data_IF_925723810669
#
_entry.id   IF_925723810669
#
_cell.length_a   1.000
_cell.length_b   1.000
_cell.length_c   1.000
_cell.angle_alpha   90.00
_cell.angle_beta   90.00
_cell.angle_gamma   90.00
#
_symmetry.space_group_name_H-M   'P 1'
#
loop_
_entity.id
_entity.type
_entity.pdbx_description
1 polymer ?
2 polymer ?
3 non-polymer ?
4 water ?
#
# COMPACT_ATOMS: atom_id res chain seq x y z
N UNK A 1 -18.90 -18.24 0.98
CA UNK A 1 -18.04 -17.06 0.82
C UNK A 1 -17.06 -17.21 -0.37
N UNK A 2 -17.17 -16.22 -1.27
CA UNK A 2 -16.35 -16.16 -2.48
C UNK A 2 -14.91 -15.86 -2.07
N UNK A 3 -13.97 -16.61 -2.62
CA UNK A 3 -12.58 -16.31 -2.33
C UNK A 3 -11.77 -16.53 -3.58
N UNK A 4 -10.81 -15.64 -3.82
CA UNK A 4 -9.84 -15.74 -4.91
C UNK A 4 -8.46 -15.62 -4.27
N UNK A 5 -7.54 -16.53 -4.58
CA UNK A 5 -6.22 -16.51 -3.94
C UNK A 5 -5.16 -16.63 -5.02
N UNK A 6 -4.41 -15.53 -5.25
CA UNK A 6 -3.35 -15.53 -6.26
C UNK A 6 -2.08 -16.08 -5.66
N UNK A 7 -1.28 -16.74 -6.52
CA UNK A 7 0.03 -17.24 -6.15
C UNK A 7 0.93 -17.22 -7.37
N UNK A 8 2.23 -17.38 -7.13
CA UNK A 8 3.20 -17.56 -8.20
C UNK A 8 4.12 -16.39 -8.47
N UNK A 9 3.83 -15.23 -7.91
CA UNK A 9 4.68 -14.07 -8.17
C UNK A 9 6.07 -14.25 -7.61
N UNK A 10 6.99 -13.45 -8.14
CA UNK A 10 8.37 -13.52 -7.69
C UNK A 10 9.22 -12.57 -8.49
N UNK A 11 10.53 -12.73 -8.35
CA UNK A 11 11.53 -11.93 -9.02
C UNK A 11 12.01 -12.65 -10.28
N UNK A 12 11.98 -11.94 -11.42
CA UNK A 12 12.29 -12.49 -12.73
C UNK A 12 13.22 -11.54 -13.47
N UNK A 13 14.20 -12.11 -14.20
CA UNK A 13 15.07 -11.30 -15.05
C UNK A 13 14.29 -10.68 -16.20
N UNK A 14 14.65 -9.48 -16.63
CA UNK A 14 14.08 -8.95 -17.88
C UNK A 14 14.26 -9.94 -19.01
N UNK A 15 13.20 -10.08 -19.82
CA UNK A 15 13.16 -11.08 -20.85
C UNK A 15 12.67 -12.44 -20.40
N UNK A 16 12.48 -12.64 -19.10
CA UNK A 16 12.08 -13.92 -18.57
C UNK A 16 10.58 -14.18 -18.62
N UNK A 17 10.18 -15.29 -18.04
CA UNK A 17 8.81 -15.79 -18.08
C UNK A 17 8.38 -16.21 -16.68
N UNK A 18 7.07 -16.13 -16.43
CA UNK A 18 6.54 -16.58 -15.15
C UNK A 18 5.06 -16.84 -15.32
N UNK A 19 4.51 -17.81 -14.58
CA UNK A 19 3.09 -18.12 -14.65
C UNK A 19 2.45 -17.94 -13.28
N UNK A 20 1.39 -17.12 -13.23
CA UNK A 20 0.63 -16.86 -12.02
C UNK A 20 -0.60 -17.74 -12.00
N UNK A 21 -1.07 -18.04 -10.78
CA UNK A 21 -2.25 -18.88 -10.57
C UNK A 21 -3.21 -18.15 -9.64
N UNK A 22 -4.50 -18.40 -9.84
CA UNK A 22 -5.55 -17.87 -8.97
C UNK A 22 -6.49 -19.01 -8.64
N UNK A 23 -6.57 -19.37 -7.37
CA UNK A 23 -7.46 -20.44 -6.93
C UNK A 23 -8.78 -19.83 -6.51
N UNK A 24 -9.88 -20.30 -7.11
CA UNK A 24 -11.21 -19.76 -6.87
C UNK A 24 -12.04 -20.73 -6.03
N UNK A 25 -12.81 -20.19 -5.10
CA UNK A 25 -13.64 -21.04 -4.26
C UNK A 25 -14.91 -20.27 -3.88
N UNK A 26 -15.95 -21.03 -3.53
CA UNK A 26 -17.18 -20.43 -3.05
C UNK A 26 -18.17 -19.98 -4.12
N UNK A 27 -17.98 -20.39 -5.37
CA UNK A 27 -18.89 -20.06 -6.46
C UNK A 27 -18.61 -20.99 -7.62
N UNK A 28 -19.55 -21.00 -8.59
CA UNK A 28 -19.41 -21.84 -9.78
C UNK A 28 -18.50 -21.12 -10.77
N UNK A 29 -17.22 -21.48 -10.71
CA UNK A 29 -16.18 -20.73 -11.42
C UNK A 29 -16.43 -20.69 -12.91
N UNK A 30 -16.92 -21.80 -13.49
CA UNK A 30 -17.10 -21.89 -14.94
C UNK A 30 -18.12 -20.88 -15.48
N UNK A 31 -19.02 -20.37 -14.63
CA UNK A 31 -20.07 -19.46 -15.09
C UNK A 31 -19.59 -18.01 -15.21
N UNK A 32 -18.36 -17.73 -14.81
CA UNK A 32 -17.89 -16.36 -14.66
C UNK A 32 -16.81 -15.99 -15.66
N UNK A 33 -16.91 -14.76 -16.14
CA UNK A 33 -15.83 -14.14 -16.88
C UNK A 33 -14.85 -13.58 -15.86
N UNK A 34 -13.56 -13.74 -16.15
CA UNK A 34 -12.52 -13.48 -15.16
C UNK A 34 -11.43 -12.63 -15.81
N UNK A 35 -10.80 -11.74 -15.03
CA UNK A 35 -9.70 -10.92 -15.53
C UNK A 35 -8.54 -10.93 -14.56
N UNK A 36 -7.37 -10.56 -15.08
CA UNK A 36 -6.24 -10.11 -14.27
C UNK A 36 -6.11 -8.61 -14.42
N UNK A 37 -5.88 -7.94 -13.28
CA UNK A 37 -5.67 -6.51 -13.18
C UNK A 37 -4.41 -6.29 -12.35
N UNK A 38 -3.54 -5.39 -12.78
CA UNK A 38 -2.32 -5.16 -12.02
C UNK A 38 -2.25 -3.72 -11.50
N UNK A 39 -1.44 -3.53 -10.46
CA UNK A 39 -1.28 -2.21 -9.85
C UNK A 39 0.21 -1.94 -9.75
N UNK A 40 0.65 -0.89 -10.44
CA UNK A 40 2.08 -0.57 -10.52
C UNK A 40 2.56 0.02 -9.20
N UNK A 41 3.89 0.09 -9.03
CA UNK A 41 4.43 0.75 -7.84
C UNK A 41 3.90 2.16 -7.64
N UNK A 42 3.60 2.86 -8.74
CA UNK A 42 3.00 4.19 -8.69
C UNK A 42 1.51 4.18 -8.35
N UNK A 43 0.92 3.00 -8.10
CA UNK A 43 -0.44 2.81 -7.66
C UNK A 43 -1.41 2.89 -8.84
N UNK A 44 -0.91 2.85 -10.07
CA UNK A 44 -1.76 2.88 -11.25
C UNK A 44 -2.35 1.49 -11.49
N UNK A 45 -3.66 1.42 -11.73
CA UNK A 45 -4.34 0.17 -12.00
C UNK A 45 -4.45 -0.03 -13.51
N UNK A 46 -4.13 -1.23 -13.97
CA UNK A 46 -4.10 -1.57 -15.39
C UNK A 46 -4.76 -2.92 -15.60
N UNK A 47 -5.85 -2.94 -16.36
CA UNK A 47 -6.41 -4.21 -16.80
C UNK A 47 -5.45 -4.92 -17.76
N UNK A 48 -5.20 -6.21 -17.51
CA UNK A 48 -4.15 -6.98 -18.18
C UNK A 48 -4.73 -8.06 -19.08
N UNK A 49 -5.81 -8.72 -18.66
CA UNK A 49 -6.25 -9.86 -19.47
C UNK A 49 -7.65 -10.28 -19.03
N UNK A 50 -8.44 -10.79 -19.98
CA UNK A 50 -9.80 -11.26 -19.69
C UNK A 50 -10.07 -12.57 -20.41
N UNK A 51 -10.75 -13.49 -19.74
CA UNK A 51 -11.24 -14.71 -20.39
C UNK A 51 -12.72 -14.88 -20.09
N UNK A 52 -13.51 -15.02 -21.15
CA UNK A 52 -14.96 -15.12 -20.99
C UNK A 52 -15.36 -16.50 -20.48
N UNK A 53 -16.59 -16.57 -19.99
CA UNK A 53 -17.18 -17.84 -19.58
C UNK A 53 -17.63 -18.68 -20.77
N UNK A 54 -17.38 -18.21 -21.99
CA UNK A 54 -17.79 -18.91 -23.20
C UNK A 54 -16.67 -18.87 -24.23
N UNK A 55 -16.47 -20.01 -24.91
CA UNK A 55 -15.61 -20.10 -26.07
C UNK A 55 -14.13 -19.95 -25.81
N UNK A 56 -13.71 -19.87 -24.55
CA UNK A 56 -12.33 -19.51 -24.26
C UNK A 56 -11.89 -18.20 -24.91
N UNK A 57 -12.84 -17.30 -25.16
CA UNK A 57 -12.50 -16.02 -25.78
C UNK A 57 -11.65 -15.19 -24.82
N UNK A 58 -10.53 -14.69 -25.30
CA UNK A 58 -9.60 -13.92 -24.48
C UNK A 58 -9.38 -12.53 -25.08
N UNK A 59 -9.13 -11.56 -24.20
CA UNK A 59 -8.88 -10.18 -24.58
C UNK A 59 -7.67 -9.67 -23.81
N UNK A 60 -6.91 -8.78 -24.45
CA UNK A 60 -5.70 -8.20 -23.88
C UNK A 60 -5.55 -6.76 -24.32
N UNK A 61 -4.93 -5.92 -23.52
CA UNK A 61 -4.49 -4.61 -24.00
C UNK A 61 -3.25 -4.76 -24.88
N UNK A 62 -3.02 -3.77 -25.73
CA UNK A 62 -1.90 -3.89 -26.67
C UNK A 62 -0.55 -3.96 -25.95
N UNK A 63 -0.47 -3.47 -24.71
CA UNK A 63 0.79 -3.48 -23.97
C UNK A 63 1.29 -4.89 -23.65
N UNK A 64 0.40 -5.87 -23.56
CA UNK A 64 0.80 -7.22 -23.22
C UNK A 64 0.40 -8.23 -24.27
N UNK A 65 -0.41 -7.85 -25.27
CA UNK A 65 -0.83 -8.82 -26.28
C UNK A 65 0.40 -9.41 -26.96
N UNK A 66 0.38 -10.72 -27.15
CA UNK A 66 1.52 -11.42 -27.72
C UNK A 66 2.54 -11.90 -26.72
N UNK A 67 2.49 -11.40 -25.48
CA UNK A 67 3.41 -11.81 -24.42
C UNK A 67 2.71 -12.49 -23.26
N UNK A 68 1.44 -12.17 -23.01
CA UNK A 68 0.67 -12.71 -21.90
C UNK A 68 -0.40 -13.63 -22.45
N UNK A 69 -0.68 -14.72 -21.73
CA UNK A 69 -1.77 -15.63 -22.06
C UNK A 69 -2.57 -15.90 -20.80
N UNK A 70 -3.86 -15.57 -20.83
CA UNK A 70 -4.76 -15.96 -19.76
C UNK A 70 -5.44 -17.27 -20.12
N UNK A 71 -5.62 -18.14 -19.14
CA UNK A 71 -6.28 -19.41 -19.38
C UNK A 71 -7.03 -19.83 -18.11
N UNK A 72 -7.88 -20.84 -18.24
CA UNK A 72 -8.63 -21.31 -17.10
C UNK A 72 -8.74 -22.83 -17.12
N UNK A 73 -8.85 -23.41 -15.93
CA UNK A 73 -9.12 -24.84 -15.76
C UNK A 73 -10.37 -24.89 -14.89
N UNK A 74 -11.52 -25.09 -15.54
CA UNK A 74 -12.79 -25.02 -14.83
C UNK A 74 -12.92 -26.19 -13.85
N UNK A 75 -12.40 -27.35 -14.23
CA UNK A 75 -12.47 -28.52 -13.35
C UNK A 75 -11.68 -28.31 -12.06
N UNK A 76 -10.58 -27.56 -12.12
CA UNK A 76 -9.77 -27.30 -10.94
C UNK A 76 -10.00 -25.91 -10.36
N UNK A 77 -10.99 -25.18 -10.87
CA UNK A 77 -11.36 -23.86 -10.34
C UNK A 77 -10.16 -22.93 -10.32
N UNK A 78 -9.35 -22.94 -11.37
CA UNK A 78 -8.13 -22.15 -11.36
C UNK A 78 -8.04 -21.25 -12.58
N UNK A 79 -7.59 -20.03 -12.36
CA UNK A 79 -7.26 -19.09 -13.43
C UNK A 79 -5.74 -18.95 -13.53
N UNK A 80 -5.23 -18.77 -14.75
CA UNK A 80 -3.79 -18.66 -14.96
C UNK A 80 -3.45 -17.43 -15.77
N UNK A 81 -2.26 -16.89 -15.52
CA UNK A 81 -1.66 -15.88 -16.39
C UNK A 81 -0.22 -16.28 -16.68
N UNK A 82 0.05 -16.73 -17.91
CA UNK A 82 1.40 -17.00 -18.36
C UNK A 82 1.99 -15.72 -18.95
N UNK A 83 3.17 -15.32 -18.48
CA UNK A 83 3.80 -14.11 -18.93
C UNK A 83 5.17 -14.44 -19.51
N UNK A 84 5.50 -13.83 -20.64
CA UNK A 84 6.80 -14.08 -21.26
C UNK A 84 7.35 -12.74 -21.77
N UNK A 85 8.64 -12.74 -22.15
CA UNK A 85 9.36 -11.52 -22.56
C UNK A 85 9.09 -10.36 -21.60
N UNK A 86 9.28 -10.63 -20.31
CA UNK A 86 8.89 -9.67 -19.28
C UNK A 86 9.76 -8.42 -19.31
N UNK A 87 9.15 -7.28 -18.99
CA UNK A 87 9.77 -5.98 -19.01
C UNK A 87 9.68 -5.35 -17.62
N UNK A 88 10.60 -4.42 -17.34
CA UNK A 88 10.56 -3.68 -16.08
C UNK A 88 9.16 -3.11 -15.82
N UNK A 89 8.50 -2.57 -16.85
CA UNK A 89 7.18 -1.98 -16.68
C UNK A 89 6.11 -3.00 -16.31
N UNK A 90 6.36 -4.31 -16.42
CA UNK A 90 5.41 -5.31 -15.92
C UNK A 90 5.47 -5.49 -14.40
N UNK A 91 6.46 -4.91 -13.72
CA UNK A 91 6.53 -4.97 -12.26
C UNK A 91 5.27 -4.39 -11.64
N UNK A 92 4.58 -5.18 -10.81
CA UNK A 92 3.30 -4.76 -10.28
C UNK A 92 2.76 -5.82 -9.35
N UNK A 93 1.76 -5.44 -8.57
CA UNK A 93 0.91 -6.41 -7.88
C UNK A 93 -0.15 -6.90 -8.86
N UNK A 94 -0.28 -8.22 -9.01
CA UNK A 94 -1.25 -8.82 -9.92
C UNK A 94 -2.42 -9.41 -9.15
N UNK A 95 -3.63 -8.97 -9.52
CA UNK A 95 -4.87 -9.40 -8.91
C UNK A 95 -5.71 -10.19 -9.92
N UNK A 96 -6.32 -11.27 -9.46
CA UNK A 96 -7.40 -11.86 -10.25
C UNK A 96 -8.71 -11.24 -9.77
N UNK A 97 -9.62 -11.03 -10.70
CA UNK A 97 -10.84 -10.29 -10.45
C UNK A 97 -12.00 -10.94 -11.19
N UNK A 98 -13.14 -11.03 -10.52
CA UNK A 98 -14.33 -11.66 -11.07
C UNK A 98 -15.27 -10.60 -11.62
N UNK A 99 -15.84 -10.88 -12.80
CA UNK A 99 -16.80 -9.97 -13.40
C UNK A 99 -18.20 -10.28 -12.88
N UNK A 100 -18.96 -9.24 -12.52
CA UNK A 100 -20.34 -9.41 -12.07
C UNK A 100 -21.13 -10.26 -13.06
N UNK A 101 -21.88 -11.25 -12.56
CA UNK A 101 -22.59 -12.16 -13.45
C UNK A 101 -23.62 -11.47 -14.33
N UNK A 102 -23.63 -11.84 -15.61
CA UNK A 102 -24.59 -11.30 -16.56
C UNK A 102 -24.06 -10.16 -17.36
N UNK A 103 -24.17 -8.93 -16.82
CA UNK A 103 -23.73 -7.77 -17.57
C UNK A 103 -22.20 -7.69 -17.61
N UNK A 104 -21.52 -8.31 -16.63
CA UNK A 104 -20.06 -8.42 -16.63
C UNK A 104 -19.37 -7.07 -16.68
N UNK A 105 -20.00 -6.00 -16.19
CA UNK A 105 -19.53 -4.64 -16.43
C UNK A 105 -18.78 -4.03 -15.27
N UNK A 106 -18.52 -4.79 -14.20
CA UNK A 106 -17.65 -4.32 -13.13
C UNK A 106 -17.07 -5.53 -12.42
N UNK A 107 -16.03 -5.28 -11.62
CA UNK A 107 -15.39 -6.36 -10.86
C UNK A 107 -16.07 -6.43 -9.51
N UNK A 108 -16.67 -7.58 -9.18
CA UNK A 108 -17.36 -7.65 -7.90
C UNK A 108 -16.58 -8.39 -6.81
N UNK A 109 -15.47 -9.04 -7.14
CA UNK A 109 -14.58 -9.67 -6.17
C UNK A 109 -13.16 -9.68 -6.71
N UNK A 110 -12.20 -9.56 -5.77
CA UNK A 110 -10.77 -9.50 -6.07
C UNK A 110 -10.03 -10.41 -5.11
N UNK A 111 -8.89 -10.95 -5.53
CA UNK A 111 -7.99 -11.59 -4.59
C UNK A 111 -7.13 -10.59 -3.84
N UNK A 112 -6.19 -11.11 -3.04
CA UNK A 112 -5.34 -10.21 -2.26
C UNK A 112 -4.08 -9.80 -3.04
N UNK A 113 -3.79 -10.44 -4.15
CA UNK A 113 -2.69 -10.05 -5.01
C UNK A 113 -1.45 -10.90 -4.83
N UNK A 114 -0.68 -10.99 -5.90
CA UNK A 114 0.66 -11.58 -5.84
C UNK A 114 1.63 -10.65 -6.57
N UNK A 115 2.85 -10.50 -6.04
CA UNK A 115 3.77 -9.46 -6.50
C UNK A 115 4.73 -9.99 -7.56
N UNK A 116 4.85 -9.30 -8.69
CA UNK A 116 5.84 -9.60 -9.71
C UNK A 116 6.86 -8.48 -9.76
N UNK A 117 8.16 -8.82 -9.70
CA UNK A 117 9.24 -7.86 -9.86
C UNK A 117 10.13 -8.30 -11.02
N UNK A 118 10.32 -7.42 -11.99
CA UNK A 118 11.16 -7.69 -13.16
C UNK A 118 12.41 -6.84 -13.02
N UNK A 119 13.55 -7.50 -12.79
CA UNK A 119 14.74 -6.74 -12.44
C UNK A 119 15.95 -7.65 -12.60
N UNK A 120 17.08 -7.03 -12.93
CA UNK A 120 18.34 -7.78 -12.92
C UNK A 120 18.99 -7.82 -11.54
N UNK A 121 18.43 -7.11 -10.56
CA UNK A 121 19.00 -7.10 -9.22
C UNK A 121 18.81 -8.44 -8.50
N UNK A 122 19.74 -8.78 -7.62
CA UNK A 122 19.66 -10.03 -6.87
C UNK A 122 18.69 -9.92 -5.71
N UNK A 123 18.14 -11.08 -5.33
CA UNK A 123 17.41 -11.21 -4.08
C UNK A 123 18.33 -10.95 -2.90
N UNK A 124 17.84 -10.18 -1.92
CA UNK A 124 18.57 -9.97 -0.67
C UNK A 124 17.61 -10.03 0.50
N UNK A 125 17.89 -10.91 1.46
CA UNK A 125 17.12 -10.98 2.67
C UNK A 125 17.45 -9.88 3.66
N UNK A 126 16.48 -9.53 4.50
CA UNK A 126 16.65 -8.40 5.43
C UNK A 126 17.49 -8.76 6.64
N UNK A 127 18.13 -7.75 7.21
CA UNK A 127 18.65 -7.83 8.58
C UNK A 127 17.63 -7.18 9.50
N UNK A 128 17.36 -7.79 10.65
CA UNK A 128 16.35 -7.31 11.57
C UNK A 128 17.03 -6.88 12.86
N UNK A 129 16.88 -5.61 13.22
CA UNK A 129 17.51 -5.06 14.40
C UNK A 129 16.45 -4.54 15.38
N UNK A 130 16.71 -4.63 16.67
CA UNK A 130 15.77 -4.07 17.65
C UNK A 130 15.85 -2.55 17.77
N UNK A 131 14.68 -1.95 17.99
CA UNK A 131 14.54 -0.56 18.45
C UNK A 131 14.08 -0.68 19.89
N UNK A 132 15.01 -0.49 20.81
CA UNK A 132 14.73 -0.82 22.22
C UNK A 132 14.12 0.39 22.93
N UNK A 133 13.12 0.17 23.79
CA UNK A 133 12.42 1.26 24.49
C UNK A 133 13.34 2.13 25.36
N UNK A 141 3.00 6.37 31.92
CA UNK A 141 3.08 6.73 30.52
C UNK A 141 3.24 5.52 29.60
N UNK A 142 3.58 5.84 28.36
CA UNK A 142 3.65 4.86 27.29
C UNK A 142 5.08 4.75 26.82
N UNK A 143 5.47 3.54 26.44
CA UNK A 143 6.78 3.24 25.87
C UNK A 143 6.60 2.82 24.42
N UNK A 144 7.62 3.09 23.62
CA UNK A 144 7.61 2.67 22.23
C UNK A 144 8.79 1.75 21.99
N UNK A 145 8.57 0.73 21.18
CA UNK A 145 9.67 -0.15 20.79
C UNK A 145 9.38 -0.65 19.38
N UNK A 146 10.33 -1.36 18.80
CA UNK A 146 10.06 -1.86 17.46
C UNK A 146 11.22 -2.63 16.87
N UNK A 147 11.18 -2.74 15.55
CA UNK A 147 12.13 -3.51 14.78
C UNK A 147 12.45 -2.77 13.50
N UNK A 148 13.53 -2.68 13.18
CA UNK A 148 14.14 -2.17 11.93
C UNK A 148 14.44 -3.33 10.98
N UNK A 149 13.77 -3.34 9.81
CA UNK A 149 13.97 -4.39 8.78
C UNK A 149 14.76 -3.71 7.67
N UNK A 150 16.03 -4.05 7.54
CA UNK A 150 16.90 -3.26 6.64
C UNK A 150 17.55 -4.04 5.50
N UNK A 151 17.69 -3.37 4.35
CA UNK A 151 18.48 -3.88 3.21
C UNK A 151 17.89 -5.16 2.62
N UNK A 152 16.69 -5.08 2.09
CA UNK A 152 16.15 -6.26 1.43
C UNK A 152 15.68 -5.93 0.02
N UNK A 153 15.57 -6.97 -0.81
CA UNK A 153 15.05 -6.81 -2.18
C UNK A 153 14.60 -8.20 -2.65
N UNK A 154 13.47 -8.32 -3.38
CA UNK A 154 12.55 -7.21 -3.58
C UNK A 154 11.44 -7.07 -2.54
N UNK A 155 10.54 -6.12 -2.80
CA UNK A 155 9.34 -6.02 -1.94
C UNK A 155 8.48 -7.25 -2.25
N UNK A 156 7.64 -7.73 -1.32
CA UNK A 156 7.46 -7.10 -0.03
C UNK A 156 7.95 -7.86 1.21
N UNK A 157 7.83 -7.23 2.38
CA UNK A 157 8.12 -7.92 3.67
C UNK A 157 6.84 -7.88 4.49
N UNK A 158 6.63 -8.87 5.36
CA UNK A 158 5.46 -8.81 6.28
C UNK A 158 6.01 -8.77 7.71
N UNK A 159 5.35 -7.99 8.56
CA UNK A 159 5.80 -7.87 9.97
C UNK A 159 4.60 -8.03 10.91
N UNK A 160 4.70 -8.95 11.86
CA UNK A 160 3.70 -9.10 12.90
C UNK A 160 4.38 -8.98 14.25
N UNK A 161 3.59 -8.88 15.31
CA UNK A 161 4.14 -8.86 16.66
C UNK A 161 3.49 -9.98 17.47
N UNK A 162 4.30 -10.71 18.22
CA UNK A 162 3.84 -11.81 19.06
C UNK A 162 2.86 -12.69 18.30
N UNK A 163 3.22 -12.96 17.03
CA UNK A 163 2.56 -13.89 16.11
C UNK A 163 1.17 -13.46 15.69
N UNK A 164 0.84 -12.17 15.82
CA UNK A 164 -0.48 -11.69 15.48
C UNK A 164 -1.38 -11.45 16.66
N UNK A 165 -0.89 -11.69 17.88
CA UNK A 165 -1.69 -11.43 19.07
C UNK A 165 -1.69 -9.95 19.41
N UNK A 166 -0.56 -9.28 19.18
CA UNK A 166 -0.38 -7.86 19.47
C UNK A 166 -0.56 -7.07 18.19
N UNK A 167 -1.69 -6.39 18.06
CA UNK A 167 -1.97 -5.53 16.94
C UNK A 167 -2.30 -4.09 17.34
N UNK A 168 -2.78 -3.88 18.56
CA UNK A 168 -3.07 -2.53 19.05
C UNK A 168 -1.81 -1.70 19.17
N UNK A 169 -1.83 -0.51 18.57
CA UNK A 169 -0.69 0.37 18.67
C UNK A 169 0.45 0.06 17.72
N UNK A 170 0.23 -0.82 16.74
CA UNK A 170 1.27 -1.22 15.81
C UNK A 170 1.21 -0.35 14.56
N UNK A 171 2.35 0.22 14.19
CA UNK A 171 2.53 0.92 12.93
C UNK A 171 3.68 0.29 12.17
N UNK A 172 3.39 -0.30 11.03
CA UNK A 172 4.44 -0.77 10.12
C UNK A 172 4.53 0.20 8.96
N UNK A 173 5.68 0.87 8.86
CA UNK A 173 5.84 1.96 7.93
C UNK A 173 6.02 1.45 6.50
N UNK A 174 5.57 2.22 5.53
CA UNK A 174 5.87 1.88 4.14
C UNK A 174 7.38 1.82 3.94
N UNK A 175 7.82 0.86 3.14
CA UNK A 175 9.25 0.73 2.88
C UNK A 175 9.77 1.96 2.15
N UNK A 176 11.03 2.30 2.39
CA UNK A 176 11.69 3.35 1.61
C UNK A 176 12.81 2.72 0.81
N UNK A 177 12.92 3.13 -0.43
CA UNK A 177 13.98 2.69 -1.31
C UNK A 177 15.23 3.51 -1.00
N UNK A 178 16.31 2.83 -0.64
CA UNK A 178 17.59 3.52 -0.37
C UNK A 178 18.35 3.71 -1.69
N UNK A 179 19.37 4.59 -1.70
CA UNK A 179 20.08 4.85 -2.95
C UNK A 179 20.74 3.58 -3.49
N UNK A 180 21.06 2.64 -2.59
CA UNK A 180 21.64 1.35 -2.96
C UNK A 180 20.71 0.50 -3.80
N UNK A 181 19.43 0.84 -3.88
CA UNK A 181 18.46 -0.04 -4.49
C UNK A 181 17.85 -1.05 -3.56
N UNK A 182 18.21 -1.05 -2.28
CA UNK A 182 17.59 -1.95 -1.30
C UNK A 182 16.54 -1.19 -0.48
N UNK A 183 15.57 -1.93 0.01
CA UNK A 183 14.49 -1.37 0.81
C UNK A 183 14.78 -1.48 2.29
N UNK A 184 14.18 -0.57 3.06
CA UNK A 184 14.23 -0.67 4.51
C UNK A 184 12.90 -0.16 5.06
N UNK A 185 12.50 -0.70 6.21
CA UNK A 185 11.36 -0.13 6.92
C UNK A 185 11.49 -0.40 8.41
N UNK A 186 10.69 0.30 9.20
CA UNK A 186 10.57 0.02 10.62
C UNK A 186 9.13 -0.37 10.93
N UNK A 187 8.98 -1.20 11.96
CA UNK A 187 7.69 -1.48 12.57
C UNK A 187 7.79 -1.14 14.04
N UNK A 188 6.81 -0.39 14.55
CA UNK A 188 6.84 0.08 15.93
C UNK A 188 5.53 -0.27 16.62
N UNK A 189 5.59 -0.30 17.96
CA UNK A 189 4.40 -0.52 18.77
C UNK A 189 4.57 0.27 20.07
N UNK A 190 3.47 0.83 20.56
CA UNK A 190 3.45 1.51 21.85
C UNK A 190 2.71 0.64 22.85
N UNK A 191 3.25 0.58 24.06
CA UNK A 191 2.70 -0.25 25.12
C UNK A 191 2.80 0.50 26.43
N UNK A 192 2.05 0.08 27.45
CA UNK A 192 2.23 0.68 28.79
C UNK A 192 3.65 0.41 29.31
N UNK A 193 4.33 1.49 29.69
CA UNK A 193 5.72 1.35 30.12
C UNK A 193 5.84 0.48 31.37
N UNK A 194 4.72 0.18 32.04
CA UNK A 194 4.76 -0.79 33.14
C UNK A 194 4.84 -2.24 32.62
N UNK A 195 4.27 -2.51 31.45
CA UNK A 195 4.26 -3.86 30.90
C UNK A 195 5.62 -4.29 30.36
N UNK A 196 6.58 -3.36 30.28
CA UNK A 196 7.91 -3.69 29.79
C UNK A 196 8.57 -4.79 30.61
N UNK A 197 8.39 -4.75 31.94
CA UNK A 197 9.06 -5.73 32.79
C UNK A 197 8.52 -7.13 32.60
N UNK A 198 7.20 -7.26 32.53
CA UNK A 198 6.57 -8.58 32.49
C UNK A 198 6.38 -9.14 31.08
N UNK A 199 6.06 -8.29 30.10
CA UNK A 199 5.59 -8.78 28.80
C UNK A 199 6.74 -8.98 27.81
N UNK A 200 6.62 -10.03 27.00
CA UNK A 200 7.58 -10.33 25.95
C UNK A 200 7.11 -9.79 24.60
N UNK A 201 8.00 -9.10 23.92
CA UNK A 201 7.66 -8.52 22.61
C UNK A 201 8.55 -9.10 21.51
N UNK A 202 7.93 -9.81 20.56
CA UNK A 202 8.70 -10.41 19.43
C UNK A 202 8.18 -9.88 18.09
N UNK A 203 9.07 -9.35 17.26
CA UNK A 203 8.65 -8.96 15.89
C UNK A 203 8.90 -10.15 14.97
N UNK A 204 7.89 -10.55 14.20
CA UNK A 204 8.03 -11.67 13.25
C UNK A 204 8.11 -11.12 11.84
N UNK A 205 9.25 -11.32 11.19
CA UNK A 205 9.47 -10.74 9.84
C UNK A 205 9.50 -11.85 8.79
N UNK A 206 8.71 -11.70 7.73
CA UNK A 206 8.74 -12.67 6.61
C UNK A 206 9.15 -11.97 5.31
N UNK A 207 10.18 -12.47 4.65
CA UNK A 207 10.55 -11.97 3.30
C UNK A 207 10.51 -13.19 2.38
N UNK A 208 9.35 -13.44 1.80
CA UNK A 208 9.21 -14.65 0.97
C UNK A 208 10.17 -14.76 -0.19
N UNK A 209 10.54 -13.68 -0.92
CA UNK A 209 11.46 -13.85 -2.05
C UNK A 209 12.80 -14.45 -1.67
N UNK A 210 13.26 -14.25 -0.43
CA UNK A 210 14.52 -14.83 0.03
C UNK A 210 14.34 -16.00 0.98
N UNK A 211 13.10 -16.50 1.15
CA UNK A 211 12.81 -17.57 2.10
C UNK A 211 13.23 -17.20 3.53
N UNK A 212 13.09 -15.91 3.91
CA UNK A 212 13.55 -15.46 5.23
C UNK A 212 12.39 -15.37 6.20
N UNK A 213 12.51 -16.06 7.34
CA UNK A 213 11.58 -15.97 8.47
C UNK A 213 12.40 -15.73 9.72
N UNK A 214 12.20 -14.58 10.36
CA UNK A 214 13.00 -14.18 11.51
C UNK A 214 12.07 -13.76 12.63
N UNK A 215 12.37 -14.17 13.85
CA UNK A 215 11.72 -13.66 15.04
C UNK A 215 12.78 -12.95 15.85
N UNK A 216 12.52 -11.69 16.22
CA UNK A 216 13.49 -10.87 16.95
C UNK A 216 12.86 -10.33 18.22
N UNK A 217 13.47 -10.66 19.37
CA UNK A 217 12.97 -10.24 20.67
C UNK A 217 13.53 -8.87 20.99
N UNK A 218 12.65 -7.96 21.38
CA UNK A 218 13.02 -6.58 21.65
C UNK A 218 13.05 -6.40 23.17
N UNK B 1 -7.10 4.14 -26.64
CA UNK B 1 -7.71 3.85 -25.35
C UNK B 1 -8.55 5.00 -24.85
N UNK B 2 -9.60 4.67 -24.10
CA UNK B 2 -10.39 5.68 -23.43
C UNK B 2 -9.69 6.12 -22.15
N UNK B 3 -8.90 7.17 -22.25
CA UNK B 3 -8.10 7.66 -21.14
C UNK B 3 -8.99 8.40 -20.15
N UNK B 4 -8.88 8.04 -18.88
CA UNK B 4 -9.70 8.63 -17.82
C UNK B 4 -8.81 9.53 -16.98
N UNK B 5 -9.28 10.74 -16.69
CA UNK B 5 -8.52 11.72 -15.93
C UNK B 5 -9.34 12.15 -14.71
N UNK B 6 -8.77 11.97 -13.53
CA UNK B 6 -9.44 12.33 -12.29
C UNK B 6 -8.99 13.66 -11.74
N UNK B 7 -9.92 14.36 -11.08
CA UNK B 7 -9.55 15.60 -10.41
C UNK B 7 -10.38 15.81 -9.15
N UNK B 8 -9.79 16.36 -8.10
CA UNK B 8 -8.36 16.68 -8.00
C UNK B 8 -7.60 15.39 -7.77
N UNK B 9 -6.26 15.39 -7.78
CA UNK B 9 -5.54 14.16 -7.46
C UNK B 9 -5.56 13.87 -5.97
N UNK B 10 -5.78 14.89 -5.15
CA UNK B 10 -5.95 14.69 -3.72
C UNK B 10 -6.87 15.80 -3.21
N UNK B 11 -7.53 15.50 -2.11
CA UNK B 11 -8.63 16.30 -1.61
C UNK B 11 -8.63 16.13 -0.10
N UNK B 12 -8.80 17.23 0.65
CA UNK B 12 -8.97 17.15 2.09
C UNK B 12 -10.33 17.74 2.48
N UNK B 13 -11.11 16.99 3.24
CA UNK B 13 -12.47 17.38 3.58
C UNK B 13 -12.68 17.22 5.07
N UNK B 14 -13.29 18.23 5.70
CA UNK B 14 -13.62 18.17 7.12
C UNK B 14 -14.67 17.10 7.40
N UNK B 15 -14.58 16.48 8.58
CA UNK B 15 -15.63 15.56 9.04
C UNK B 15 -17.00 16.19 8.92
N UNK B 16 -17.94 15.40 8.39
CA UNK B 16 -19.30 15.87 8.21
C UNK B 16 -19.54 16.72 6.99
N UNK B 17 -18.52 17.03 6.19
CA UNK B 17 -18.69 17.86 5.00
C UNK B 17 -18.67 16.98 3.76
N UNK B 18 -18.76 17.63 2.60
CA UNK B 18 -18.95 16.93 1.32
C UNK B 18 -17.64 16.80 0.56
N UNK B 19 -17.37 15.59 0.07
CA UNK B 19 -16.27 15.31 -0.84
C UNK B 19 -16.86 15.12 -2.23
N UNK B 20 -16.27 15.77 -3.22
CA UNK B 20 -16.69 15.65 -4.61
C UNK B 20 -15.46 15.36 -5.46
N UNK B 21 -15.49 14.22 -6.16
CA UNK B 21 -14.36 13.74 -6.96
C UNK B 21 -14.85 13.60 -8.40
N UNK B 22 -14.05 14.08 -9.36
CA UNK B 22 -14.50 14.06 -10.73
C UNK B 22 -13.66 13.11 -11.58
N UNK B 23 -14.30 12.59 -12.62
CA UNK B 23 -13.66 11.71 -13.59
C UNK B 23 -14.13 12.10 -14.97
N UNK B 24 -13.19 12.40 -15.88
CA UNK B 24 -13.52 12.79 -17.25
C UNK B 24 -12.95 11.75 -18.19
N UNK B 25 -13.76 11.27 -19.14
CA UNK B 25 -13.34 10.26 -20.11
C UNK B 25 -12.99 10.94 -21.43
N UNK B 26 -12.09 10.32 -22.18
CA UNK B 26 -11.72 10.94 -23.45
C UNK B 26 -12.72 10.61 -24.55
N UNK B 27 -13.50 9.53 -24.42
CA UNK B 27 -14.70 9.34 -25.22
C UNK B 27 -15.85 8.82 -24.39
N UNK B 28 -17.06 9.01 -24.93
CA UNK B 28 -18.29 8.68 -24.20
C UNK B 28 -18.36 7.21 -23.80
N UNK B 29 -18.88 6.94 -22.61
CA UNK B 29 -19.09 5.59 -22.14
C UNK B 29 -20.58 5.23 -22.10
N UNK B 30 -21.42 5.99 -22.82
CA UNK B 30 -22.84 5.69 -22.89
C UNK B 30 -23.09 4.56 -23.88
N UNK B 31 -23.95 3.63 -23.49
CA UNK B 31 -24.45 2.63 -24.42
C UNK B 31 -25.90 2.36 -24.08
N UNK B 32 -26.80 2.67 -25.01
CA UNK B 32 -28.21 2.27 -24.94
C UNK B 32 -28.84 2.68 -23.60
N UNK B 33 -28.65 3.95 -23.24
CA UNK B 33 -29.32 4.54 -22.10
C UNK B 33 -28.64 4.40 -20.76
N UNK B 34 -27.56 3.63 -20.68
CA UNK B 34 -26.77 3.53 -19.45
C UNK B 34 -25.37 4.08 -19.70
N UNK B 35 -24.66 4.40 -18.61
CA UNK B 35 -23.32 4.96 -18.71
C UNK B 35 -22.38 4.06 -17.91
N UNK B 36 -21.39 3.48 -18.58
CA UNK B 36 -20.61 2.39 -18.00
C UNK B 36 -19.32 2.91 -17.35
N UNK B 37 -19.51 3.66 -16.26
CA UNK B 37 -18.43 4.16 -15.42
C UNK B 37 -18.63 3.63 -13.99
N UNK B 38 -17.59 3.01 -13.44
CA UNK B 38 -17.63 2.45 -12.11
C UNK B 38 -16.71 3.23 -11.20
N UNK B 39 -16.97 3.16 -9.89
CA UNK B 39 -16.10 3.77 -8.90
C UNK B 39 -15.70 2.72 -7.87
N UNK B 40 -14.40 2.68 -7.53
CA UNK B 40 -13.85 1.74 -6.55
C UNK B 40 -13.16 2.52 -5.44
N UNK B 41 -13.24 1.99 -4.23
CA UNK B 41 -12.48 2.49 -3.08
C UNK B 41 -11.31 1.56 -2.83
N UNK B 42 -10.14 2.13 -2.50
CA UNK B 42 -9.02 1.28 -2.15
C UNK B 42 -8.36 1.79 -0.88
N UNK B 43 -8.22 0.90 0.10
CA UNK B 43 -7.47 1.17 1.31
C UNK B 43 -6.12 0.45 1.29
N UNK B 44 -5.14 0.94 2.03
CA UNK B 44 -3.80 0.36 1.97
C UNK B 44 -3.81 -1.13 2.29
N UNK B 45 -3.07 -1.89 1.49
CA UNK B 45 -2.94 -3.31 1.71
C UNK B 45 -4.11 -4.15 1.25
N UNK B 46 -5.11 -3.54 0.61
CA UNK B 46 -6.31 -4.22 0.16
C UNK B 46 -6.49 -4.02 -1.32
N UNK B 47 -7.19 -4.91 -2.00
CA UNK B 47 -7.58 -4.64 -3.39
C UNK B 47 -8.63 -3.56 -3.43
N UNK B 48 -8.86 -2.95 -4.59
CA UNK B 48 -10.00 -2.05 -4.72
C UNK B 48 -11.33 -2.78 -4.52
N UNK B 49 -12.34 -2.02 -4.11
CA UNK B 49 -13.68 -2.52 -3.82
C UNK B 49 -14.70 -1.66 -4.54
N UNK B 50 -15.62 -2.26 -5.30
CA UNK B 50 -16.56 -1.46 -6.06
C UNK B 50 -17.58 -0.83 -5.11
N UNK B 51 -17.82 0.47 -5.28
CA UNK B 51 -18.86 1.20 -4.57
C UNK B 51 -20.00 1.62 -5.47
N UNK B 52 -19.69 2.08 -6.68
CA UNK B 52 -20.71 2.55 -7.63
C UNK B 52 -20.47 1.82 -8.94
N UNK B 53 -21.54 1.32 -9.57
CA UNK B 53 -21.41 0.77 -10.91
C UNK B 53 -22.42 1.43 -11.86
N UNK B 54 -22.04 1.45 -13.13
CA UNK B 54 -22.83 2.09 -14.20
C UNK B 54 -23.31 3.49 -13.79
N UNK B 55 -22.34 4.31 -13.36
CA UNK B 55 -22.44 5.73 -13.08
C UNK B 55 -23.16 6.08 -11.79
N UNK B 56 -24.29 5.45 -11.51
CA UNK B 56 -25.15 5.94 -10.43
C UNK B 56 -25.71 4.87 -9.52
N UNK B 57 -25.34 3.60 -9.70
CA UNK B 57 -25.90 2.52 -8.90
C UNK B 57 -24.97 2.15 -7.76
N UNK B 58 -25.50 2.15 -6.53
CA UNK B 58 -24.76 1.62 -5.39
C UNK B 58 -24.68 0.11 -5.44
N UNK B 59 -23.49 -0.40 -5.13
CA UNK B 59 -23.35 -1.81 -4.85
C UNK B 59 -24.08 -2.13 -3.55
N UNK B 60 -24.55 -3.36 -3.45
CA UNK B 60 -25.13 -3.83 -2.19
C UNK B 60 -24.10 -3.75 -1.07
N UNK B 61 -24.51 -3.22 0.08
CA UNK B 61 -23.62 -3.14 1.22
C UNK B 61 -22.88 -1.83 1.37
N UNK B 62 -23.17 -0.85 0.53
CA UNK B 62 -22.45 0.43 0.56
C UNK B 62 -23.28 1.46 1.33
N UNK B 63 -22.67 2.30 2.17
CA UNK B 63 -23.45 3.30 2.90
C UNK B 63 -24.08 4.36 1.99
N UNK B 64 -25.15 4.99 2.51
CA UNK B 64 -25.96 5.91 1.72
C UNK B 64 -25.26 7.24 1.45
N UNK B 65 -24.19 7.56 2.19
CA UNK B 65 -23.49 8.81 1.94
C UNK B 65 -22.72 8.80 0.63
N UNK B 66 -22.58 7.66 -0.04
CA UNK B 66 -21.91 7.60 -1.34
C UNK B 66 -22.94 7.69 -2.45
N UNK B 67 -22.63 8.45 -3.48
CA UNK B 67 -23.51 8.50 -4.64
C UNK B 67 -22.70 8.86 -5.88
N UNK B 68 -23.21 8.48 -7.04
CA UNK B 68 -22.52 8.73 -8.30
C UNK B 68 -23.46 9.41 -9.27
N UNK B 69 -22.91 10.27 -10.11
CA UNK B 69 -23.73 10.93 -11.13
C UNK B 69 -22.90 11.16 -12.39
N UNK B 70 -23.60 11.51 -13.46
CA UNK B 70 -22.96 11.89 -14.70
C UNK B 70 -23.34 10.97 -15.85
N UNK B 71 -22.79 11.30 -17.02
CA UNK B 71 -23.07 10.57 -18.25
C UNK B 71 -22.08 11.05 -19.30
N UNK B 72 -22.01 10.31 -20.40
CA UNK B 72 -21.14 10.70 -21.49
C UNK B 72 -19.67 10.63 -21.12
N UNK B 73 -19.04 11.79 -20.98
CA UNK B 73 -17.63 11.85 -20.61
C UNK B 73 -17.39 12.43 -19.23
N UNK B 74 -18.44 12.71 -18.45
CA UNK B 74 -18.29 13.48 -17.22
C UNK B 74 -19.00 12.80 -16.07
N UNK B 75 -18.23 12.46 -15.02
CA UNK B 75 -18.76 11.71 -13.89
C UNK B 75 -18.24 12.28 -12.58
N UNK B 76 -19.05 12.10 -11.56
CA UNK B 76 -18.76 12.60 -10.23
C UNK B 76 -19.13 11.56 -9.18
N UNK B 77 -18.21 11.36 -8.25
CA UNK B 77 -18.49 10.66 -6.99
C UNK B 77 -18.70 11.69 -5.89
N UNK B 78 -19.81 11.56 -5.16
CA UNK B 78 -20.08 12.41 -4.01
C UNK B 78 -20.11 11.58 -2.73
N UNK B 79 -19.49 12.11 -1.68
CA UNK B 79 -19.53 11.50 -0.36
C UNK B 79 -19.98 12.58 0.62
N UNK B 80 -21.13 12.38 1.24
CA UNK B 80 -21.60 13.39 2.19
C UNK B 80 -22.62 12.79 3.15
N UNK B 81 -22.46 12.96 4.46
CA UNK B 81 -21.28 13.58 5.11
C UNK B 81 -20.10 12.63 5.28
N UNK B 82 -18.86 13.07 5.03
CA UNK B 82 -17.72 12.16 5.13
C UNK B 82 -17.49 11.74 6.58
N UNK B 83 -17.00 10.51 6.75
CA UNK B 83 -16.64 9.92 8.03
C UNK B 83 -15.17 9.56 8.02
N UNK B 84 -14.61 9.27 9.19
CA UNK B 84 -13.16 8.96 9.27
C UNK B 84 -12.80 7.78 8.36
N UNK B 85 -13.65 6.77 8.31
CA UNK B 85 -13.35 5.55 7.53
C UNK B 85 -13.37 5.81 6.02
N UNK B 86 -13.77 7.01 5.59
CA UNK B 86 -13.76 7.27 4.16
C UNK B 86 -12.39 7.69 3.63
N UNK B 87 -11.41 7.87 4.52
CA UNK B 87 -10.04 8.11 4.08
C UNK B 87 -9.56 6.95 3.22
N UNK B 88 -9.22 7.26 1.97
CA UNK B 88 -8.94 6.18 1.02
C UNK B 88 -8.57 6.77 -0.32
N UNK B 89 -8.19 5.94 -1.29
CA UNK B 89 -8.05 6.38 -2.67
C UNK B 89 -9.24 5.87 -3.47
N UNK B 90 -9.78 6.72 -4.32
CA UNK B 90 -10.94 6.39 -5.13
C UNK B 90 -10.56 6.40 -6.60
N UNK B 91 -10.99 5.38 -7.33
CA UNK B 91 -10.66 5.21 -8.74
C UNK B 91 -11.93 5.12 -9.55
N UNK B 92 -11.99 5.84 -10.67
CA UNK B 92 -13.02 5.54 -11.66
C UNK B 92 -12.49 4.54 -12.69
N UNK B 93 -13.42 3.88 -13.36
CA UNK B 93 -13.07 2.80 -14.28
C UNK B 93 -14.18 2.61 -15.31
N UNK B 94 -13.83 2.67 -16.60
CA UNK B 94 -14.85 2.52 -17.63
C UNK B 94 -14.89 1.11 -18.19
N UNK B 95 -16.11 0.64 -18.44
CA UNK B 95 -16.35 -0.72 -18.94
C UNK B 95 -17.12 -0.72 -20.25
N UNK B 96 -17.17 0.41 -20.94
CA UNK B 96 -17.90 0.47 -22.21
C UNK B 96 -17.14 -0.17 -23.35
N UNK B 97 -15.80 -0.10 -23.34
CA UNK B 97 -15.02 -0.57 -24.48
C UNK B 97 -13.74 -1.22 -23.96
N UNK B 98 -13.26 -2.25 -24.69
CA UNK B 98 -11.96 -2.84 -24.39
C UNK B 98 -10.87 -1.99 -25.04
N UNK B 99 -9.74 -1.73 -24.35
CA UNK B 99 -9.43 -2.19 -22.98
C UNK B 99 -10.15 -1.39 -21.91
N UNK B 100 -10.66 -2.07 -20.89
CA UNK B 100 -11.13 -1.36 -19.71
C UNK B 100 -9.99 -0.50 -19.18
N UNK B 101 -10.32 0.71 -18.73
CA UNK B 101 -9.30 1.65 -18.27
C UNK B 101 -9.73 2.24 -16.93
N UNK B 102 -8.71 2.63 -16.16
CA UNK B 102 -8.89 3.25 -14.85
C UNK B 102 -8.36 4.67 -14.84
N UNK B 103 -9.01 5.52 -14.07
CA UNK B 103 -8.44 6.81 -13.74
C UNK B 103 -7.26 6.64 -12.80
N UNK B 104 -6.49 7.71 -12.62
CA UNK B 104 -5.28 7.65 -11.82
C UNK B 104 -5.48 7.66 -10.32
N UNK B 105 -6.71 7.82 -9.85
CA UNK B 105 -7.00 7.80 -8.44
C UNK B 105 -7.03 9.19 -7.83
N UNK B 106 -7.86 9.35 -6.80
CA UNK B 106 -7.91 10.55 -5.99
C UNK B 106 -7.82 10.13 -4.55
N UNK B 107 -6.83 10.67 -3.82
CA UNK B 107 -6.72 10.35 -2.40
C UNK B 107 -7.54 11.35 -1.59
N UNK B 108 -8.41 10.82 -0.73
CA UNK B 108 -9.24 11.60 0.17
C UNK B 108 -8.67 11.55 1.58
N UNK B 109 -8.35 12.76 2.07
CA UNK B 109 -7.87 12.96 3.45
C UNK B 109 -9.01 13.56 4.25
N UNK B 110 -9.25 13.03 5.43
CA UNK B 110 -10.31 13.51 6.31
C UNK B 110 -9.70 14.46 7.33
N UNK B 111 -10.17 15.71 7.35
CA UNK B 111 -9.58 16.68 8.25
C UNK B 111 -10.12 16.48 9.66
N UNK B 112 -9.25 16.71 10.64
CA UNK B 112 -9.63 16.60 12.03
C UNK B 112 -8.95 17.72 12.80
N UNK B 113 -9.23 17.80 14.10
CA UNK B 113 -8.54 18.75 14.95
C UNK B 113 -7.06 18.44 15.04
N UNK B 114 -6.27 19.49 15.31
CA UNK B 114 -4.82 19.31 15.41
C UNK B 114 -4.53 18.37 16.55
N UNK B 115 -3.56 17.46 16.33
CA UNK B 115 -3.13 16.50 17.35
C UNK B 115 -1.61 16.44 17.34
N UNK B 116 -0.99 16.71 18.49
CA UNK B 116 0.46 16.75 18.54
C UNK B 116 1.04 15.34 18.50
N UNK B 117 2.22 15.17 17.87
CA UNK B 117 2.89 13.86 17.89
C UNK B 117 3.47 13.53 19.25
N UNK B 118 3.43 12.24 19.61
CA UNK B 118 4.30 11.75 20.68
C UNK B 118 5.62 11.35 20.05
N UNK B 119 6.76 11.79 20.61
CA UNK B 119 8.06 11.65 19.95
C UNK B 119 8.92 10.66 20.73
N UNK B 120 9.60 9.76 20.01
CA UNK B 120 10.49 8.75 20.60
C UNK B 120 11.78 8.66 19.79
N UNK B 121 12.91 8.41 20.45
CA UNK B 121 14.19 8.26 19.76
C UNK B 121 14.81 6.93 20.15
N UNK B 122 15.42 6.26 19.15
CA UNK B 122 15.99 4.91 19.31
C UNK B 122 17.43 4.93 18.86
N UNK B 123 18.36 4.52 19.73
CA UNK B 123 19.75 4.41 19.33
C UNK B 123 19.94 3.20 18.43
N UNK B 124 21.06 3.12 17.71
CA UNK B 124 21.36 1.89 16.97
C UNK B 124 21.64 0.74 17.91
N UNK B 125 21.25 -0.46 17.48
CA UNK B 125 21.51 -1.66 18.23
C UNK B 125 23.00 -2.02 18.16
N UNK B 126 23.44 -2.80 19.15
CA UNK B 126 24.82 -3.30 19.13
C UNK B 126 25.05 -4.18 17.90
N UNK B 127 24.09 -5.07 17.63
CA UNK B 127 24.16 -5.94 16.46
C UNK B 127 24.48 -5.18 15.19
N UNK B 128 23.72 -4.12 14.90
CA UNK B 128 23.96 -3.40 13.65
C UNK B 128 25.34 -2.74 13.64
N UNK B 129 25.74 -2.18 14.77
CA UNK B 129 27.03 -1.44 14.78
C UNK B 129 28.14 -2.41 14.36
N UNK B 130 27.96 -3.69 14.67
CA UNK B 130 28.96 -4.72 14.26
C UNK B 130 29.15 -4.64 12.74
N UNK B 131 28.08 -4.38 12.00
CA UNK B 131 28.12 -4.31 10.52
C UNK B 131 28.80 -3.03 10.03
N UNK B 132 29.19 -2.13 10.94
CA UNK B 132 29.80 -0.91 10.47
C UNK B 132 28.86 0.20 10.07
N UNK B 133 27.58 0.08 10.42
CA UNK B 133 26.56 1.08 10.10
C UNK B 133 25.72 1.33 11.35
N UNK B 134 25.29 2.57 11.54
CA UNK B 134 24.45 2.96 12.65
C UNK B 134 23.21 3.65 12.11
N UNK B 135 22.04 3.10 12.40
CA UNK B 135 20.75 3.72 12.08
C UNK B 135 20.13 4.22 13.37
N UNK B 136 19.83 5.51 13.42
CA UNK B 136 19.20 6.11 14.59
C UNK B 136 17.78 6.48 14.16
N UNK B 137 16.77 6.10 14.94
CA UNK B 137 15.38 6.25 14.48
C UNK B 137 14.62 7.21 15.38
N UNK B 138 13.86 8.11 14.76
CA UNK B 138 12.95 9.01 15.46
C UNK B 138 11.51 8.71 15.02
N UNK B 139 10.62 8.51 15.99
CA UNK B 139 9.23 8.17 15.75
C UNK B 139 8.36 9.34 16.18
N UNK B 140 7.43 9.75 15.31
CA UNK B 140 6.39 10.74 15.61
C UNK B 140 5.07 10.01 15.50
N UNK B 141 4.35 9.86 16.61
CA UNK B 141 3.23 8.96 16.69
C UNK B 141 1.89 9.71 16.80
N UNK B 142 0.98 9.37 15.89
CA UNK B 142 -0.45 9.70 15.93
C UNK B 142 -0.71 11.21 16.01
N UNK B 143 -0.36 11.89 14.93
CA UNK B 143 -0.48 13.34 14.84
C UNK B 143 -1.31 13.77 13.63
N UNK B 144 -1.76 15.03 13.67
CA UNK B 144 -2.46 15.64 12.55
C UNK B 144 -2.27 17.15 12.65
N UNK B 145 -2.03 17.87 11.54
CA UNK B 145 -1.90 17.42 10.15
C UNK B 145 -0.59 16.74 9.82
N UNK B 146 -0.45 16.30 8.58
CA UNK B 146 0.71 15.50 8.19
C UNK B 146 1.99 16.32 8.21
N UNK B 147 1.90 17.62 7.93
CA UNK B 147 3.10 18.44 7.84
C UNK B 147 3.83 18.47 9.18
N UNK B 148 5.13 18.14 9.15
CA UNK B 148 5.97 18.11 10.34
C UNK B 148 7.42 18.33 9.90
N UNK B 149 8.21 19.00 10.74
CA UNK B 149 9.62 19.21 10.46
C UNK B 149 10.42 18.41 11.48
N UNK B 150 11.27 17.51 10.99
CA UNK B 150 12.12 16.69 11.85
C UNK B 150 13.57 17.00 11.52
N UNK B 151 14.30 17.50 12.49
CA UNK B 151 15.70 17.86 12.31
C UNK B 151 16.57 17.00 13.22
N UNK B 152 17.64 16.46 12.66
CA UNK B 152 18.61 15.69 13.42
C UNK B 152 19.77 16.59 13.82
N UNK B 153 20.21 16.47 15.07
CA UNK B 153 21.39 17.15 15.56
C UNK B 153 22.31 16.14 16.22
N UNK B 154 23.61 16.31 15.98
CA UNK B 154 24.63 15.41 16.51
C UNK B 154 25.68 16.32 17.15
N UNK B 155 25.87 16.19 18.47
CA UNK B 155 26.68 17.13 19.26
C UNK B 155 26.33 18.56 18.90
N UNK B 156 25.03 18.72 18.62
CA UNK B 156 24.24 19.94 18.52
C UNK B 156 24.39 20.53 17.13
N UNK B 157 24.99 19.75 16.22
CA UNK B 157 25.23 20.19 14.83
C UNK B 157 24.12 19.68 13.90
N UNK B 158 23.61 20.55 13.04
CA UNK B 158 22.46 20.15 12.18
C UNK B 158 22.91 19.21 11.08
N UNK B 159 22.18 18.12 10.91
CA UNK B 159 22.45 17.11 9.90
C UNK B 159 21.64 17.41 8.65
N UNK B 160 22.22 17.05 7.51
CA UNK B 160 21.51 17.17 6.25
C UNK B 160 22.07 16.14 5.28
N UNK B 161 21.18 15.56 4.47
CA UNK B 161 21.56 14.59 3.47
C UNK B 161 21.61 13.15 3.94
N UNK B 162 21.53 12.89 5.25
CA UNK B 162 21.75 11.55 5.76
C UNK B 162 20.54 10.95 6.49
N UNK B 163 19.32 11.41 6.18
CA UNK B 163 18.13 10.81 6.76
C UNK B 163 17.06 10.57 5.70
N UNK B 164 16.14 9.66 6.03
CA UNK B 164 14.95 9.42 5.20
C UNK B 164 13.73 9.30 6.09
N UNK B 165 12.58 9.73 5.56
CA UNK B 165 11.33 9.67 6.31
C UNK B 165 10.35 8.73 5.64
N UNK B 166 9.48 8.16 6.45
CA UNK B 166 8.36 7.37 5.97
C UNK B 166 7.11 7.70 6.80
N UNK B 167 5.96 7.77 6.15
CA UNK B 167 4.73 8.20 6.81
C UNK B 167 3.64 7.16 6.57
N UNK B 168 2.91 6.81 7.63
CA UNK B 168 1.80 5.89 7.47
C UNK B 168 0.66 6.52 6.68
N UNK B 169 -0.20 5.67 6.15
CA UNK B 169 -1.46 6.16 5.63
C UNK B 169 -2.33 6.64 6.78
N UNK B 170 -3.28 7.52 6.45
CA UNK B 170 -4.17 8.05 7.46
C UNK B 170 -4.98 6.96 8.17
N UNK B 171 -5.01 7.03 9.50
CA UNK B 171 -5.75 6.05 10.29
C UNK B 171 -7.25 6.11 10.04
N UNK B 172 -7.86 4.93 9.84
CA UNK B 172 -9.28 4.84 9.49
C UNK B 172 -10.21 5.16 10.65
N UNK B 173 -9.71 5.14 11.88
CA UNK B 173 -10.48 5.41 13.09
C UNK B 173 -10.34 6.84 13.57
N UNK B 174 -9.11 7.34 13.68
CA UNK B 174 -8.90 8.64 14.30
C UNK B 174 -8.21 9.66 13.41
N UNK B 175 -7.97 9.34 12.14
CA UNK B 175 -7.53 10.29 11.12
C UNK B 175 -6.14 10.85 11.37
N UNK B 176 -5.32 10.17 12.18
CA UNK B 176 -3.96 10.63 12.39
C UNK B 176 -2.96 9.91 11.49
N UNK B 177 -1.74 10.41 11.52
CA UNK B 177 -0.58 9.86 10.84
C UNK B 177 0.50 9.54 11.87
N UNK B 178 1.41 8.62 11.50
CA UNK B 178 2.67 8.48 12.21
C UNK B 178 3.80 8.55 11.18
N UNK B 179 4.99 8.90 11.67
CA UNK B 179 6.14 9.18 10.83
C UNK B 179 7.41 8.61 11.47
N UNK B 180 8.30 8.05 10.65
CA UNK B 180 9.62 7.65 11.08
C UNK B 180 10.67 8.45 10.32
N UNK B 181 11.72 8.86 11.03
CA UNK B 181 12.89 9.47 10.39
C UNK B 181 14.11 8.67 10.81
N UNK B 182 14.84 8.13 9.83
CA UNK B 182 16.02 7.32 10.08
C UNK B 182 17.27 8.05 9.62
N UNK B 183 18.20 8.23 10.55
CA UNK B 183 19.49 8.84 10.31
C UNK B 183 20.52 7.72 10.18
N UNK B 184 21.28 7.71 9.09
CA UNK B 184 22.23 6.63 8.82
C UNK B 184 23.64 7.17 8.78
N UNK B 185 24.50 6.62 9.65
CA UNK B 185 25.89 7.02 9.82
C UNK B 185 26.79 5.79 9.67
N UNK B 186 28.05 6.03 9.37
CA UNK B 186 29.04 4.97 9.56
C UNK B 186 29.27 4.77 11.06
N UNK B 187 29.68 3.54 11.42
CA UNK B 187 30.12 3.27 12.80
C UNK B 187 31.16 4.28 13.27
N UNK B 188 32.23 4.46 12.49
CA UNK B 188 33.28 5.42 12.86
C UNK B 188 32.69 6.78 13.19
N UNK B 189 31.86 7.30 12.26
CA UNK B 189 31.21 8.59 12.48
C UNK B 189 30.35 8.58 13.73
N UNK B 190 29.59 7.51 13.92
CA UNK B 190 28.68 7.44 15.07
C UNK B 190 29.47 7.54 16.36
N UNK B 191 30.60 6.83 16.44
CA UNK B 191 31.41 6.79 17.65
C UNK B 191 32.24 8.06 17.84
N UNK B 192 32.31 8.91 16.83
CA UNK B 192 32.93 10.21 17.02
C UNK B 192 32.12 11.17 17.89
N UNK B 193 30.88 10.83 18.24
CA UNK B 193 29.97 11.82 18.80
C UNK B 193 29.19 11.26 19.98
N UNK B 194 28.69 12.18 20.81
CA UNK B 194 28.04 11.82 22.06
C UNK B 194 26.52 11.98 22.01
N UNK B 195 26.04 13.18 21.67
CA UNK B 195 24.64 13.52 21.83
C UNK B 195 23.92 13.41 20.49
N UNK B 196 22.88 12.60 20.47
CA UNK B 196 22.05 12.41 19.29
C UNK B 196 20.65 12.89 19.61
N UNK B 197 20.13 13.83 18.80
CA UNK B 197 18.88 14.48 19.10
C UNK B 197 18.00 14.60 17.86
N UNK B 198 16.73 14.31 18.06
CA UNK B 198 15.65 14.55 17.11
C UNK B 198 14.82 15.74 17.61
N UNK B 199 14.71 16.78 16.80
CA UNK B 199 13.91 17.95 17.15
C UNK B 199 12.73 18.08 16.17
N UNK B 200 11.52 18.16 16.73
CA UNK B 200 10.29 18.06 15.97
C UNK B 200 9.52 19.37 16.13
N UNK B 201 9.17 19.97 15.00
CA UNK B 201 8.28 21.12 14.92
C UNK B 201 6.96 20.70 14.27
N UNK B 202 5.85 21.02 14.91
CA UNK B 202 4.52 20.65 14.44
C UNK B 202 3.50 21.61 14.99
N UNK B 203 2.40 21.80 14.24
CA UNK B 203 1.37 22.76 14.61
C UNK B 203 0.78 22.48 16.00
N UNK B 204 0.77 21.22 16.42
CA UNK B 204 0.17 20.83 17.68
C UNK B 204 1.05 21.01 18.89
N UNK B 205 2.30 21.37 18.65
CA UNK B 205 3.30 21.46 19.69
C UNK B 205 3.44 22.92 20.08
N UNK B 206 3.35 23.20 21.38
CA UNK B 206 3.49 24.57 21.83
C UNK B 206 4.88 25.15 21.51
N UNK B 207 5.87 24.30 21.30
CA UNK B 207 7.23 24.69 20.92
C UNK B 207 7.95 23.41 20.48
N UNK B 208 9.05 23.52 19.76
CA UNK B 208 9.70 22.29 19.25
C UNK B 208 10.07 21.35 20.39
N UNK B 209 9.85 20.05 20.14
CA UNK B 209 10.14 19.00 21.11
C UNK B 209 11.42 18.30 20.68
N UNK B 210 12.37 18.15 21.60
CA UNK B 210 13.61 17.43 21.33
C UNK B 210 13.65 16.15 22.15
N UNK B 211 13.95 15.04 21.50
CA UNK B 211 14.26 13.81 22.22
C UNK B 211 15.71 13.46 21.91
N UNK B 212 16.46 13.02 22.91
CA UNK B 212 17.88 12.83 22.70
C UNK B 212 18.39 11.68 23.57
N UNK B 213 19.59 11.21 23.20
CA UNK B 213 20.32 10.27 24.04
C UNK B 213 21.81 10.54 23.91
N UNK B 214 22.57 10.01 24.87
CA UNK B 214 24.02 10.02 24.84
C UNK B 214 24.51 8.62 24.53
N UNK B 215 25.39 8.50 23.53
CA UNK B 215 25.89 7.21 23.09
C UNK B 215 26.64 6.53 24.24
X LIG C 1 -18.54 17.93 -15.11
X LIG C 1 -18.73 19.30 -15.71
X LIG C 1 -18.25 20.36 -14.76
X LIG C 1 -18.96 20.25 -13.40
X LIG C 1 -19.01 18.81 -12.86
X LIG C 1 -20.10 18.66 -11.81
X LIG C 1 -18.68 19.64 -18.15
X LIG C 1 -17.82 19.75 -19.37
X LIG C 1 -18.04 19.41 -17.00
X LIG C 1 -18.56 21.63 -15.33
X LIG C 1 -18.25 21.08 -12.48
X LIG C 1 -19.31 17.84 -13.88
X LIG C 1 -20.79 17.43 -11.87
X LIG C 1 -19.90 19.73 -18.20
#
# INVERSE_FOLDING_TARGET
EVKLVESGGGLVQPGGSLKLSCAASGFTFSRYTMSWVRQTPEKRLEWVAKIRNVGGITYYPDTVKGRFTISRDNAKNTLYLQMSSLKSEDTAMYYCARHYYGSEDYFDYWGQGTTLTVSSASTKGPSVFPLAPSSKSTSGGTAALGCLVKDYFPEPVTVSWNSGALTSGVHTFPAVLQSSGLYSLSSVVTVPSSSLGTQTYICNVNHKPSNTKVDKKVEHHHHHH
DNVLTQSPASLAVSLGQRATISCKASQSVDYDGDSYMNWYQQKPGQPPKVFIYAASNLESGIPARFSGSGSGTNFTLNIHPVEEEDAATYYCQQSNEDPWTFGGGTKLEIKRTVAAPSVFIFPPSDEQLKSGTASVVCLLNNFYPREAKVQWKVDNALQSGNSQESVTEQDSKDSTYSLSSTLTLSKADYEKHKVYACEVTHQGLSSPVTKSFNRGEC
NAG C1 C2 C3 C4 C5 C6 C7 C8 N2 O3 O4 O5 O6 O7
#
